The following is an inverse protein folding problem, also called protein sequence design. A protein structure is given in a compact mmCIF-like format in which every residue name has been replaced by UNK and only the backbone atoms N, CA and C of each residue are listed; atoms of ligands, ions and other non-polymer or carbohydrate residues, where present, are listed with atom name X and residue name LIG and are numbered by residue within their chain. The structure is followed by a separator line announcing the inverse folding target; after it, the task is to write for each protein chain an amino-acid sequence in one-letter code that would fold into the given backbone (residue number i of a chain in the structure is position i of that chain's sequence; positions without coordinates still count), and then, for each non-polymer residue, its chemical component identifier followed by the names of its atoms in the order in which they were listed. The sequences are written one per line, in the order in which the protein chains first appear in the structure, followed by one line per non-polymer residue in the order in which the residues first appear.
data_IF_424189402225
#
_entry.id   IF_424189402225
#
_cell.length_a   1.000
_cell.length_b   1.000
_cell.length_c   1.000
_cell.angle_alpha   90.00
_cell.angle_beta   90.00
_cell.angle_gamma   90.00
#
_symmetry.space_group_name_H-M   'P 1'
#
loop_
_entity.id
_entity.type
_entity.pdbx_description
1 polymer ?
#
# COMPACT_ATOMS: atom_id res chain seq x y z
N UNK A 1 6.12 -11.58 21.12
CA UNK A 1 4.99 -10.47 21.44
C UNK A 1 3.90 -11.59 21.19
N UNK A 2 3.45 -11.69 22.21
CA UNK A 2 1.78 -12.09 22.86
C UNK A 2 0.87 -11.72 21.58
N UNK A 3 -0.37 -12.11 20.87
CA UNK A 3 -0.97 -11.87 20.11
C UNK A 3 -2.19 -11.10 20.47
N UNK A 4 -2.55 -9.82 20.50
CA UNK A 4 -3.93 -8.93 21.15
C UNK A 4 -4.95 -9.02 20.04
N UNK A 5 -6.12 -9.02 20.55
CA UNK A 5 -6.85 -9.08 19.86
C UNK A 5 -7.96 -7.87 19.54
N UNK A 6 -7.82 -7.75 18.14
CA UNK A 6 -8.76 -6.94 17.48
C UNK A 6 -9.95 -7.31 16.69
N UNK A 7 -11.06 -6.66 16.16
CA UNK A 7 -12.06 -6.48 15.87
C UNK A 7 -12.38 -6.23 14.69
N UNK A 8 -13.23 -6.82 13.60
CA UNK A 8 -13.13 -6.41 12.12
C UNK A 8 -14.29 -5.54 12.45
N UNK A 9 -14.25 -4.36 11.46
CA UNK A 9 -15.13 -3.52 11.92
C UNK A 9 -15.86 -3.12 10.63
N UNK A 10 -15.08 -2.99 9.59
CA UNK A 10 -15.84 -2.81 8.47
C UNK A 10 -15.28 -3.66 7.20
N UNK A 11 -15.54 -3.73 5.95
CA UNK A 11 -14.42 -4.75 4.31
C UNK A 11 -15.32 -3.35 3.92
N UNK A 12 -14.25 -3.14 3.00
CA UNK A 12 -14.64 -2.53 1.08
C UNK A 12 -14.48 -3.21 0.48
N UNK A 13 -15.14 -3.48 -0.37
CA UNK A 13 -14.54 -4.17 -2.02
C UNK A 13 -14.32 -3.98 -2.54
N UNK A 14 -12.85 -3.59 -3.20
CA UNK A 14 -11.96 -3.39 -4.09
C UNK A 14 -12.09 -3.77 -5.47
N UNK A 15 -12.19 -5.19 -5.45
CA UNK A 15 -12.39 -5.45 -6.75
C UNK A 15 -12.39 -6.97 -6.57
N UNK A 16 -12.42 -8.00 -7.69
CA UNK A 16 -12.20 -9.28 -7.77
C UNK A 16 -11.59 -9.89 -7.12
N UNK A 17 -11.85 -10.89 -6.09
CA UNK A 17 -10.93 -11.09 -4.58
C UNK A 17 -9.96 -10.36 -3.33
N UNK A 18 -10.44 -9.06 -4.10
CA UNK A 18 -9.71 -8.15 -3.24
C UNK A 18 -10.76 -7.40 -2.18
N UNK A 19 -10.40 -7.26 -0.96
CA UNK A 19 -11.05 -6.26 0.05
C UNK A 19 -10.45 -5.64 0.90
N UNK A 20 -10.40 -4.70 0.97
CA UNK A 20 -10.32 -3.97 2.51
C UNK A 20 -10.71 -4.01 3.84
N UNK A 21 -9.93 -4.56 4.84
CA UNK A 21 -10.46 -5.32 6.05
C UNK A 21 -9.89 -4.10 6.84
N UNK A 22 -10.60 -3.04 7.55
CA UNK A 22 -10.42 -2.34 8.66
C UNK A 22 -10.56 -2.99 10.13
N UNK A 23 -10.03 -2.97 10.93
CA UNK A 23 -9.85 -3.87 12.34
C UNK A 23 -10.01 -2.41 13.61
N UNK A 24 -10.89 -2.52 14.07
CA UNK A 24 -10.59 -1.55 15.77
C UNK A 24 -9.50 -1.94 16.18
N UNK A 25 -8.54 -1.47 16.33
CA UNK A 25 -7.66 -1.94 17.67
C UNK A 25 -6.43 -0.50 17.87
N UNK A 26 -7.06 0.36 18.84
CA UNK A 26 -6.54 1.56 18.83
C UNK A 26 -4.83 1.69 19.65
N UNK A 27 -4.43 0.71 20.03
CA UNK A 27 -2.61 0.25 20.22
C UNK A 27 -1.84 -0.04 19.04
N UNK A 28 -1.97 0.14 17.97
CA UNK A 28 -1.15 -0.14 17.18
C UNK A 28 -0.41 0.70 16.58
N UNK A 29 -0.65 2.17 16.74
CA UNK A 29 0.10 3.52 16.40
C UNK A 29 1.19 3.06 15.27
N UNK A 30 1.03 2.74 13.96
CA UNK A 30 2.00 2.36 13.07
C UNK A 30 2.44 3.36 12.29
N UNK A 31 3.51 3.43 11.68
CA UNK A 31 3.97 4.08 10.82
C UNK A 31 3.90 3.88 9.38
N UNK A 32 3.63 4.24 8.34
CA UNK A 32 4.09 3.97 6.58
C UNK A 32 5.03 3.05 6.52
N UNK A 33 5.20 1.90 5.62
CA UNK A 33 6.08 0.85 5.93
C UNK A 33 6.24 -0.30 6.87
N UNK A 34 5.13 0.26 7.60
CA UNK A 34 5.44 -1.11 8.80
C UNK A 34 3.92 -2.13 8.26
N UNK A 35 4.01 -3.07 9.26
CA UNK A 35 3.21 -4.44 8.68
C UNK A 35 2.33 -4.83 10.11
N UNK A 36 1.66 -6.14 9.67
CA UNK A 36 1.12 -6.77 11.40
C UNK A 36 0.86 -7.88 11.10
N UNK A 37 1.02 -8.83 11.88
CA UNK A 37 0.86 -10.32 11.62
C UNK A 37 -0.45 -10.36 11.70
N UNK A 38 -1.32 -10.67 11.39
CA UNK A 38 -2.80 -11.32 11.13
C UNK A 38 -3.06 -12.88 11.79
N UNK A 39 -3.67 -13.09 12.95
CA UNK A 39 -3.59 -14.73 13.84
C UNK A 39 -5.01 -15.32 13.35
N UNK A 40 -5.24 -16.22 12.95
CA UNK A 40 -6.57 -16.80 13.01
C UNK A 40 -6.52 -18.07 13.40
N UNK A 41 -7.02 -18.29 14.65
CA UNK A 41 -6.45 -19.18 15.48
C UNK A 41 -7.04 -20.90 14.39
N UNK A 42 -6.22 -21.84 14.80
CA UNK A 42 -6.61 -23.33 13.78
C UNK A 42 -6.43 -22.95 12.52
N UNK A 43 -6.08 -21.72 12.02
CA UNK A 43 -5.96 -21.20 10.56
C UNK A 43 -4.20 -21.20 10.15
N UNK A 44 -3.91 -20.19 10.43
CA UNK A 44 -2.51 -19.82 10.63
C UNK A 44 -2.11 -18.37 11.05
N UNK A 45 -1.18 -17.95 10.63
CA UNK A 45 -0.38 -16.27 11.04
C UNK A 45 0.21 -15.99 9.79
N UNK A 46 -0.31 -14.93 9.10
CA UNK A 46 0.12 -14.07 8.19
C UNK A 46 0.83 -12.74 7.91
N UNK A 47 1.72 -12.03 7.44
CA UNK A 47 2.09 -10.83 7.21
C UNK A 47 1.51 -9.80 6.35
N UNK A 48 0.73 -8.79 6.75
CA UNK A 48 0.37 -7.87 6.01
C UNK A 48 0.45 -6.16 6.25
N UNK A 49 1.01 -5.92 4.76
CA UNK A 49 0.90 -4.17 5.10
C UNK A 49 -0.20 -3.23 5.17
N UNK A 50 0.09 -2.46 6.24
CA UNK A 50 -0.60 -1.23 6.88
C UNK A 50 -0.97 -0.86 5.66
N UNK A 51 -1.96 -0.21 5.47
CA UNK A 51 -3.11 0.72 4.18
C UNK A 51 -3.41 2.33 4.57
N UNK A 52 -3.47 1.85 6.05
CA UNK A 52 -3.81 2.94 7.02
C UNK A 52 -4.11 2.80 8.73
N UNK A 53 -3.63 3.65 9.37
CA UNK A 53 -4.16 3.94 10.45
C UNK A 53 -4.30 5.20 11.05
N UNK A 54 -5.24 5.24 11.84
CA UNK A 54 -5.86 6.83 12.24
C UNK A 54 -5.62 6.50 13.64
N UNK A 55 -4.81 5.68 14.93
CA UNK A 55 -4.71 5.77 15.67
C UNK A 55 -5.97 4.60 16.62
N UNK A 56 -6.75 4.34 16.05
CA UNK A 56 -7.97 3.76 16.21
C UNK A 56 -8.71 2.42 15.73
N UNK A 57 -7.78 2.70 14.58
CA UNK A 57 -8.49 1.69 13.31
C UNK A 57 -7.45 1.51 12.79
N UNK A 58 -6.83 -0.10 11.89
CA UNK A 58 -5.84 0.33 11.09
C UNK A 58 -6.71 -1.04 9.55
N UNK A 59 -6.51 -0.37 8.51
CA UNK A 59 -6.63 -1.32 6.92
C UNK A 59 -5.46 -1.81 6.42
N UNK A 60 -5.78 -3.13 6.08
CA UNK A 60 -5.20 -4.18 5.78
C UNK A 60 -6.25 -4.49 4.10
N UNK A 61 -5.36 -4.09 3.07
CA UNK A 61 -5.94 -4.63 1.34
C UNK A 61 -5.01 -6.26 1.61
N UNK A 62 -6.51 -7.00 1.09
CA UNK A 62 -6.31 -8.63 1.07
C UNK A 62 -6.51 -9.21 -0.52
N UNK A 63 -5.93 -9.79 -0.59
CA UNK A 63 -6.07 -10.46 -2.15
C UNK A 63 -6.19 -11.79 -1.68
N UNK A 64 -7.24 -12.50 -2.10
CA UNK A 64 -8.11 -14.13 -1.32
C UNK A 64 -7.15 -15.30 -2.52
N UNK A 65 -6.38 -15.46 -2.07
CA UNK A 65 -5.23 -16.34 -2.55
C UNK A 65 -5.17 -18.06 -2.01
N UNK A 66 -4.57 -17.73 -0.91
CA UNK A 66 -4.69 -18.91 0.37
C UNK A 66 -5.50 -19.34 1.10
N UNK A 67 -5.53 -20.41 1.61
CA UNK A 67 -6.34 -20.52 2.72
C UNK A 67 -6.63 -19.66 3.94
N UNK A 68 -5.49 -19.24 4.52
CA UNK A 68 -5.40 -18.35 5.55
C UNK A 68 -6.34 -17.35 4.61
N UNK A 69 -6.24 -16.52 3.59
CA UNK A 69 -6.74 -15.05 2.98
C UNK A 69 -8.34 -15.72 3.00
N UNK A 70 -8.36 -16.90 2.41
CA UNK A 70 -10.19 -17.50 2.15
C UNK A 70 -10.56 -17.75 3.38
N UNK A 71 -10.42 -17.60 4.49
CA UNK A 71 -10.71 -17.89 5.97
C UNK A 71 -10.92 -16.70 6.51
N UNK A 72 -9.91 -15.30 5.89
CA UNK A 72 -10.47 -13.72 6.40
C UNK A 72 -11.31 -13.57 5.68
N UNK A 73 -11.64 -13.99 4.56
CA UNK A 73 -12.86 -13.22 4.01
C UNK A 73 -14.07 -13.82 4.32
N UNK A 74 -13.80 -14.80 5.16
CA UNK A 74 -15.61 -15.27 5.81
C UNK A 74 -15.96 -14.41 6.51
N UNK A 75 -14.83 -13.63 8.01
CA UNK A 75 -15.31 -12.84 8.55
C UNK A 75 -15.76 -12.08 8.28
N UNK A 76 -16.82 -11.77 9.29
CA UNK A 76 -17.81 -10.74 9.29
C UNK A 76 -17.42 -8.93 10.69
N UNK A 77 -18.10 -8.50 10.31
CA UNK A 77 -17.88 -6.98 11.27
C UNK A 77 -18.59 -7.43 12.24
N UNK A 78 -17.60 -7.06 13.66
CA UNK A 78 -17.48 -7.76 15.13
C UNK A 78 -16.87 -9.26 15.39
N UNK A 79 -16.30 -9.88 14.10
CA UNK A 79 -15.84 -11.33 14.35
C UNK A 79 -14.47 -10.56 14.80
N UNK A 80 -13.54 -11.46 16.16
CA UNK A 80 -12.33 -11.45 16.71
C UNK A 80 -11.43 -11.61 15.73
N UNK A 81 -10.11 -10.46 15.77
CA UNK A 81 -8.99 -11.26 14.85
C UNK A 81 -7.45 -10.85 15.96
N UNK A 82 -6.40 -12.05 15.99
CA UNK A 82 -5.30 -11.78 16.80
C UNK A 82 -4.26 -10.73 15.91
N UNK A 83 -3.53 -9.86 16.42
CA UNK A 83 -2.87 -8.75 16.01
C UNK A 83 -1.31 -8.77 17.12
N UNK A 84 -0.62 -8.96 15.92
CA UNK A 84 0.94 -8.72 16.85
C UNK A 84 1.42 -7.57 15.75
N UNK A 85 2.13 -6.59 16.21
CA UNK A 85 3.06 -5.21 15.30
C UNK A 85 2.37 -4.48 15.69
N UNK A 86 2.62 -3.37 15.83
CA UNK A 86 3.71 -3.31 13.95
C UNK A 86 5.11 -3.94 14.34
N UNK A 87 5.28 -4.07 12.91
CA UNK A 87 6.69 -4.81 12.73
C UNK A 87 6.87 -4.17 11.75
N UNK A 88 8.75 -4.04 11.06
CA UNK A 88 9.62 -3.64 9.81
C UNK A 88 9.55 -1.91 10.47
N UNK A 89 10.35 -1.76 9.34
CA UNK A 89 10.93 0.03 9.49
C UNK A 89 10.36 0.74 8.92
N UNK A 90 9.41 2.14 9.68
CA UNK A 90 9.05 3.11 8.98
C UNK A 90 10.12 3.56 7.38
N UNK A 91 9.41 3.75 6.72
CA UNK A 91 9.58 4.53 5.50
C UNK A 91 10.35 6.12 6.22
N UNK A 92 11.31 6.27 5.75
CA UNK A 92 12.19 7.66 6.18
C UNK A 92 12.02 8.80 5.25
N UNK A 93 11.87 9.80 4.87
CA UNK A 93 12.02 11.02 4.19
C UNK A 93 12.54 12.39 5.17
N UNK A 94 13.13 13.52 4.46
CA UNK A 94 13.52 14.45 5.40
C UNK A 94 12.29 15.47 4.93
N UNK A 95 12.18 16.22 5.71
CA UNK A 95 10.87 17.18 5.75
C UNK A 95 11.27 18.13 4.22
N UNK A 96 10.39 18.95 3.78
CA UNK A 96 10.15 19.39 2.57
C UNK A 96 11.27 18.83 1.12
N UNK A 97 11.11 16.79 1.06
CA UNK A 97 11.68 16.64 -0.26
C UNK A 97 10.52 16.48 -1.14
N UNK A 98 10.96 15.50 -2.28
CA UNK A 98 9.96 15.49 -3.28
C UNK A 98 9.55 13.92 -3.34
N UNK A 99 8.48 13.66 -2.49
CA UNK A 99 8.35 12.02 -2.45
C UNK A 99 7.53 11.33 -4.08
N UNK A 100 8.16 10.46 -4.79
CA UNK A 100 7.72 9.76 -5.92
C UNK A 100 7.54 8.51 -5.18
N UNK A 101 5.69 7.77 -4.93
CA UNK A 101 5.79 6.61 -4.79
C UNK A 101 5.20 5.90 -5.87
N UNK A 102 6.17 4.90 -6.06
CA UNK A 102 5.48 3.78 -6.97
C UNK A 102 4.60 2.45 -7.31
N UNK A 103 3.64 2.33 -6.71
CA UNK A 103 2.98 0.88 -6.70
C UNK A 103 2.55 -0.08 -7.94
N UNK A 104 2.29 -1.25 -7.45
CA UNK A 104 2.23 -2.34 -8.19
C UNK A 104 1.14 -3.29 -7.98
N UNK A 105 -0.06 -3.54 -8.63
CA UNK A 105 -0.86 -4.23 -8.01
C UNK A 105 -1.18 -3.92 -6.45
N UNK A 106 -1.43 -4.68 -5.36
CA UNK A 106 -2.16 -4.52 -3.94
C UNK A 106 -0.52 -4.24 -3.32
N UNK A 107 0.33 -3.85 -4.09
CA UNK A 107 1.58 -2.76 -3.13
C UNK A 107 0.99 -1.65 -3.35
N UNK A 108 0.58 -1.24 -4.50
CA UNK A 108 -0.28 0.39 -3.99
C UNK A 108 -0.86 1.08 -3.02
N UNK A 109 -1.49 -0.08 -2.13
CA UNK A 109 -2.50 0.15 -0.54
C UNK A 109 -2.12 0.80 0.44
N UNK A 110 -0.49 0.31 0.60
CA UNK A 110 0.32 0.83 1.61
C UNK A 110 0.77 2.04 0.93
N UNK A 111 1.00 2.52 0.37
CA UNK A 111 1.60 3.43 -0.72
C UNK A 111 0.62 4.71 -0.43
N UNK A 112 -1.34 4.64 -0.18
CA UNK A 112 -1.89 5.75 0.31
C UNK A 112 -1.61 5.93 1.54
N UNK A 113 -1.06 5.17 2.53
CA UNK A 113 -0.90 5.73 3.73
C UNK A 113 0.65 6.17 3.91
N UNK A 114 1.86 6.13 3.00
CA UNK A 114 2.70 6.97 3.07
C UNK A 114 2.17 8.12 2.04
N UNK A 115 1.91 8.52 1.39
CA UNK A 115 1.17 10.00 0.66
C UNK A 115 0.90 10.74 1.72
N UNK A 116 -0.57 10.24 2.60
CA UNK A 116 -1.34 10.97 3.54
C UNK A 116 -0.36 11.47 4.93
N UNK A 117 0.97 10.25 5.48
CA UNK A 117 2.05 10.67 5.84
C UNK A 117 2.78 11.65 5.41
N UNK A 118 3.47 11.69 4.20
CA UNK A 118 4.30 12.84 3.56
C UNK A 118 3.78 14.33 3.62
N UNK A 119 2.29 14.15 2.91
CA UNK A 119 1.68 15.44 3.30
C UNK A 119 1.55 16.10 4.40
N UNK A 120 1.61 15.30 5.21
CA UNK A 120 1.37 16.21 6.97
C UNK A 120 2.65 16.32 7.42
N UNK A 121 4.05 16.50 6.27
CA UNK A 121 5.38 16.83 6.90
C UNK A 121 5.85 17.73 5.56
N UNK A 122 4.73 18.32 5.23
CA UNK A 122 5.41 19.42 3.86
C UNK A 122 6.03 18.89 3.30
N UNK A 123 6.13 17.80 2.41
CA UNK A 123 6.59 17.10 0.98
C UNK A 123 5.61 17.08 0.16
N UNK A 124 5.90 17.73 -1.16
CA UNK A 124 5.44 17.23 -2.09
C UNK A 124 5.66 16.03 -2.59
N UNK A 125 4.25 15.28 -3.18
CA UNK A 125 4.26 14.02 -3.50
C UNK A 125 3.85 13.80 -4.90
N UNK A 126 3.86 12.71 -5.42
CA UNK A 126 3.64 12.42 -6.88
C UNK A 126 3.66 10.63 -6.41
N UNK A 127 2.41 9.87 -7.12
CA UNK A 127 2.01 8.92 -6.86
C UNK A 127 1.27 8.11 -8.03
N UNK A 128 2.55 6.97 -8.58
CA UNK A 128 2.28 6.09 -9.76
C UNK A 128 1.86 4.70 -9.22
N UNK A 129 0.98 4.22 -10.40
CA UNK A 129 0.47 2.78 -9.85
C UNK A 129 0.05 2.22 -11.34
N UNK A 130 0.54 1.07 -10.93
CA UNK A 130 0.56 0.48 -12.18
C UNK A 130 0.06 -1.09 -11.97
N UNK A 131 -0.82 -1.97 -13.19
CA UNK A 131 -1.55 -2.94 -12.73
C UNK A 131 -1.87 -3.71 -14.47
N UNK A 132 -2.23 -4.94 -14.30
CA UNK A 132 -2.18 -5.69 -15.70
C UNK A 132 -3.46 -4.98 -16.70
N UNK A 133 -4.45 -4.42 -15.89
CA UNK A 133 -5.70 -4.32 -16.64
C UNK A 133 -6.28 -3.14 -15.36
N UNK A 134 -7.39 -2.58 -15.69
CA UNK A 134 -7.98 -1.28 -15.39
C UNK A 134 -9.08 -1.88 -14.12
N UNK A 135 -9.43 -3.59 -14.37
CA UNK A 135 -9.80 -4.33 -13.30
C UNK A 135 -9.07 -4.36 -12.34
N UNK A 136 -8.24 -4.85 -12.04
CA UNK A 136 -6.78 -4.67 -11.35
C UNK A 136 -5.51 -3.30 -11.02
N UNK A 137 -6.20 -1.92 -11.21
CA UNK A 137 -5.95 -1.23 -10.02
C UNK A 137 -7.14 -1.44 -8.77
N UNK A 138 -6.57 -1.52 -7.74
CA UNK A 138 -6.60 -1.52 -6.29
C UNK A 138 -6.75 -0.18 -5.68
N UNK A 139 -7.71 -0.02 -4.55
CA UNK A 139 -7.61 0.88 -3.39
C UNK A 139 -7.79 2.47 -4.29
N UNK A 140 -8.23 2.72 -5.25
CA UNK A 140 -8.34 3.81 -6.11
C UNK A 140 -9.06 5.61 -5.08
N UNK A 141 -9.89 4.99 -4.72
CA UNK A 141 -11.01 5.94 -4.24
C UNK A 141 -9.71 6.71 -3.44
N UNK A 142 -8.83 5.83 -2.37
CA UNK A 142 -8.07 6.52 -1.51
C UNK A 142 -6.95 7.33 -1.99
N UNK A 143 -6.48 7.49 -3.32
CA UNK A 143 -5.59 7.70 -3.99
C UNK A 143 -5.45 9.63 -4.13
N UNK A 144 -4.51 10.20 -4.54
CA UNK A 144 -4.77 11.54 -4.86
C UNK A 144 -5.22 11.57 -6.15
N UNK A 145 -5.98 12.36 -6.75
CA UNK A 145 -6.49 12.94 -8.11
C UNK A 145 -5.92 12.91 -9.13
N UNK A 146 -4.66 13.76 -9.06
CA UNK A 146 -3.52 13.68 -9.98
C UNK A 146 -2.35 12.34 -9.83
N UNK A 147 -3.01 11.06 -9.32
CA UNK A 147 -2.34 9.69 -9.53
C UNK A 147 -1.75 9.67 -11.07
N UNK A 148 -0.71 9.27 -11.45
CA UNK A 148 -0.40 8.56 -12.62
C UNK A 148 -0.82 6.86 -12.50
N UNK A 149 -1.50 6.53 -13.51
CA UNK A 149 -1.73 5.29 -13.68
C UNK A 149 -1.16 4.57 -14.59
N UNK A 150 -0.46 3.04 -14.38
CA UNK A 150 -0.33 2.45 -16.24
C UNK A 150 -1.05 1.26 -16.27
N UNK A 151 -1.12 0.69 -17.09
CA UNK A 151 -1.82 -0.48 -17.59
C UNK A 151 -1.06 -1.08 -18.52
N UNK A 152 -0.77 -2.34 -18.38
CA UNK A 152 0.13 -3.49 -19.37
C UNK A 152 -0.40 -3.61 -20.61
N UNK A 153 -1.75 -3.68 -20.40
CA UNK A 153 -2.64 -3.72 -21.16
C UNK A 153 -3.95 -2.32 -22.48
N UNK A 154 -3.17 -1.30 -21.53
CA UNK A 154 -3.48 -0.07 -22.35
C UNK A 154 -4.89 0.50 -21.53
N UNK A 155 -5.52 -0.24 -20.60
CA UNK A 155 -6.88 -0.16 -20.41
C UNK A 155 -7.56 1.01 -20.16
N UNK A 156 -6.13 1.63 -19.14
CA UNK A 156 -7.03 3.14 -18.49
C UNK A 156 -4.61 3.34 -18.20
N UNK A 157 -4.63 4.86 -18.64
CA UNK A 157 -3.60 5.55 -18.43
C UNK A 157 -2.96 5.75 -19.57
N UNK A 158 -1.29 5.10 -19.13
CA UNK A 158 0.03 4.98 -19.65
C UNK A 158 -0.30 3.66 -20.05
N UNK A 159 -0.34 3.03 -21.75
CA UNK A 159 -0.17 1.52 -21.72
C UNK A 159 1.42 1.25 -21.80
N UNK A 160 2.03 -0.01 -20.66
CA UNK A 160 3.13 -0.47 -19.94
C UNK A 160 3.33 -0.40 -18.73
N UNK A 161 4.41 -0.54 -18.32
CA UNK A 161 4.73 -0.30 -17.23
C UNK A 161 5.18 1.12 -16.26
N UNK A 162 4.22 0.64 -15.21
CA UNK A 162 4.62 2.12 -14.19
C UNK A 162 5.91 2.57 -13.97
N UNK A 163 7.17 1.72 -14.60
CA UNK A 163 8.32 1.97 -14.17
C UNK A 163 8.95 2.82 -15.51
N UNK A 164 8.26 2.22 -16.48
CA UNK A 164 8.35 3.57 -17.31
C UNK A 164 7.83 4.77 -17.36
N UNK A 165 6.81 5.42 -16.60
CA UNK A 165 6.34 6.64 -15.64
C UNK A 165 7.33 6.93 -15.20
N UNK A 166 8.23 6.01 -14.06
CA UNK A 166 9.07 6.54 -13.34
C UNK A 166 9.97 7.18 -14.05
N UNK A 167 10.50 6.48 -15.01
CA UNK A 167 11.90 6.65 -15.67
C UNK A 167 11.38 8.14 -16.31
N UNK A 168 10.76 8.45 -16.85
CA UNK A 168 9.81 9.46 -17.74
C UNK A 168 9.73 10.44 -16.69
N UNK A 169 9.42 10.16 -15.76
CA UNK A 169 9.41 11.48 -14.64
C UNK A 169 10.90 11.80 -14.22
N UNK A 170 11.56 11.24 -14.09
CA UNK A 170 12.74 11.17 -13.53
C UNK A 170 13.60 12.23 -14.44
N UNK A 171 13.68 12.01 -15.76
CA UNK A 171 14.20 12.64 -16.92
C UNK A 171 13.84 13.90 -17.04
N UNK A 172 12.43 14.55 -16.75
CA UNK A 172 11.46 15.42 -16.41
C UNK A 172 12.36 16.88 -15.24
N UNK A 173 12.82 15.80 -14.22
CA UNK A 173 13.31 16.66 -13.28
C UNK A 173 14.55 17.32 -13.69
N UNK A 174 14.95 18.24 -12.88
CA UNK A 174 16.17 19.60 -12.86
C UNK A 174 17.01 18.34 -11.60
N UNK A 175 18.32 18.47 -11.88
CA UNK A 175 19.36 18.23 -10.91
C UNK A 175 19.36 18.83 -9.95
N UNK A 176 18.67 20.08 -9.01
CA UNK A 176 18.31 20.08 -7.99
C UNK A 176 17.07 19.93 -7.44
N UNK A 177 15.89 19.69 -8.48
CA UNK A 177 15.03 18.46 -7.42
C UNK A 177 14.99 17.23 -7.48
N UNK A 178 16.13 16.23 -8.39
CA UNK A 178 16.37 15.03 -7.90
C UNK A 178 17.39 14.70 -6.96
N UNK A 179 17.81 15.77 -6.42
CA UNK A 179 19.07 15.86 -4.93
C UNK A 179 17.49 15.93 -4.06
N UNK A 180 16.43 16.40 -4.49
CA UNK A 180 15.03 16.51 -3.47
C UNK A 180 14.72 15.11 -2.97
N UNK A 181 14.92 14.45 -4.63
CA UNK A 181 13.68 13.67 -4.88
C UNK A 181 13.71 12.34 -4.07
N UNK A 182 12.88 11.76 -3.43
CA UNK A 182 12.99 9.93 -2.65
C UNK A 182 11.93 9.24 -3.28
N UNK A 183 12.77 8.29 -3.99
CA UNK A 183 11.28 7.27 -4.65
C UNK A 183 11.24 5.92 -3.62
N UNK A 184 9.59 5.94 -3.24
CA UNK A 184 9.57 4.62 -2.28
C UNK A 184 8.69 3.45 -3.06
N UNK A 185 9.04 2.45 -3.65
CA UNK A 185 8.30 1.08 -4.52
C UNK A 185 7.95 -0.07 -3.83
N UNK A 186 6.55 -0.47 -3.76
CA UNK A 186 6.19 -1.12 -3.66
C UNK A 186 5.24 -2.26 -4.45
N UNK A 187 5.83 -3.15 -4.79
CA UNK A 187 4.58 -3.96 -5.76
C UNK A 187 5.72 -5.85 -5.83
N UNK A 188 5.11 -6.21 -7.05
CA UNK A 188 5.93 -7.46 -6.78
C UNK A 188 7.28 -7.30 -7.82
N UNK A 189 8.23 -8.19 -7.03
CA UNK A 189 9.68 -8.00 -7.11
C UNK A 189 10.23 -7.61 -8.48
N UNK A 190 9.63 -8.47 -9.20
CA UNK A 190 10.15 -7.80 -10.63
C UNK A 190 9.63 -6.61 -11.10
N UNK A 191 8.71 -5.96 -10.38
CA UNK A 191 8.53 -4.47 -10.83
C UNK A 191 9.32 -3.63 -9.53
N UNK A 192 9.93 -4.25 -8.50
CA UNK A 192 11.00 -3.38 -7.97
C UNK A 192 12.12 -3.32 -8.32
N UNK A 193 13.19 -4.09 -8.39
CA UNK A 193 13.65 -4.55 -9.52
C UNK A 193 13.69 -3.62 -10.96
N UNK A 194 12.94 -3.56 -11.55
CA UNK A 194 12.78 -2.65 -12.89
C UNK A 194 13.01 -0.94 -12.18
N UNK A 195 12.09 -0.81 -11.37
CA UNK A 195 12.08 0.86 -10.22
C UNK A 195 13.63 1.57 -10.01
N UNK A 196 14.32 0.17 -9.51
CA UNK A 196 15.81 0.37 -9.15
C UNK A 196 17.10 0.55 -10.03
N UNK A 197 16.38 0.14 -11.38
CA UNK A 197 16.93 0.57 -12.46
C UNK A 197 17.25 1.98 -12.74
N UNK A 198 15.96 2.23 -12.98
CA UNK A 198 15.97 3.71 -13.81
C UNK A 198 15.89 4.96 -12.26
N UNK A 199 15.77 4.57 -10.88
CA UNK A 199 15.84 5.26 -10.09
C UNK A 199 17.53 5.50 -9.34
#
# INVERSE_FOLDING_TARGET
MKPQIAYLKTITHEANNVDGFTFAFPRLQSQPGQFVMLWLPGVDQKPFSIAADDGKTFTAVVFKINKFTQALFRLKPGDPIGVTGPFGNPYTWKPRQHVIAVGGGYGAAPLAYLITAAKQQRCTYELLVGARSKNLLLYTDHFPKHTQLSTDDGSVGHHGYVTELLEQRLRELTKTQLKKTVVYVCGPEPMEYAAALVA
#
